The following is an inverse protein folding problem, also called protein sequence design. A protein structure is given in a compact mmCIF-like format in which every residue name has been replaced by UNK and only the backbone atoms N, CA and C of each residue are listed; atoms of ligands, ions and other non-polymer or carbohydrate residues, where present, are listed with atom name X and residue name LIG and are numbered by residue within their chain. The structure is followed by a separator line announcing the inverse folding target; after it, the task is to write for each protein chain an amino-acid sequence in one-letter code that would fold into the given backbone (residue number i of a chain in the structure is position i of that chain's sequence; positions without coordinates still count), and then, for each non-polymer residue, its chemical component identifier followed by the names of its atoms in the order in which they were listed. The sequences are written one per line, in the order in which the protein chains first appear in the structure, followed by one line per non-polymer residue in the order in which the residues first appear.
data_IF_988951454707
#
_entry.id   IF_988951454707
#
_cell.length_a   1.000
_cell.length_b   1.000
_cell.length_c   1.000
_cell.angle_alpha   90.00
_cell.angle_beta   90.00
_cell.angle_gamma   90.00
#
_symmetry.space_group_name_H-M   'P 1'
#
loop_
_entity.id
_entity.type
_entity.pdbx_description
1 polymer ?
#
# COMPACT_ATOMS: atom_id res chain seq x y z
N UNK A 1 25.10 14.28 -1.76
CA UNK A 1 25.83 13.34 -1.19
C UNK A 1 26.19 12.88 -0.04
N UNK A 2 25.69 14.37 0.69
CA UNK A 2 25.95 14.41 2.09
C UNK A 2 24.72 13.75 2.80
N UNK A 3 23.52 13.76 2.68
CA UNK A 3 22.56 13.33 3.20
C UNK A 3 22.36 11.85 2.92
N UNK A 4 22.73 11.06 2.17
CA UNK A 4 23.02 9.52 1.60
C UNK A 4 24.00 9.32 2.94
N UNK A 5 25.59 10.01 2.85
CA UNK A 5 26.23 9.59 4.12
C UNK A 5 25.64 9.35 5.46
N UNK A 6 25.19 10.77 5.95
CA UNK A 6 24.50 10.63 7.03
C UNK A 6 23.85 9.73 7.37
N UNK A 7 22.44 9.30 6.60
CA UNK A 7 21.40 8.56 6.77
C UNK A 7 20.84 7.42 5.64
N UNK A 8 21.34 7.57 4.80
CA UNK A 8 20.82 7.10 3.94
C UNK A 8 20.17 7.53 3.05
N UNK A 9 19.40 8.90 3.48
CA UNK A 9 18.74 9.17 1.94
C UNK A 9 19.07 10.39 1.62
N UNK A 10 18.28 10.46 0.05
CA UNK A 10 18.87 11.71 -0.64
C UNK A 10 17.34 12.58 -1.44
N UNK A 11 17.85 13.43 -2.03
CA UNK A 11 16.73 14.25 -3.14
C UNK A 11 17.28 13.94 -4.57
N UNK A 12 16.94 13.14 -5.74
CA UNK A 12 17.13 13.15 -6.75
C UNK A 12 16.51 14.06 -7.87
N UNK A 13 17.10 14.44 -8.79
CA UNK A 13 16.29 15.77 -9.68
C UNK A 13 15.93 14.08 -11.05
N UNK A 14 14.71 14.61 -11.47
CA UNK A 14 14.85 13.63 -12.48
C UNK A 14 14.68 14.08 -14.19
N UNK A 15 14.24 13.67 -14.90
CA UNK A 15 14.92 13.88 -16.33
C UNK A 15 14.22 15.52 -16.84
N UNK A 16 12.29 15.40 -16.51
CA UNK A 16 11.85 16.55 -16.67
C UNK A 16 11.59 17.71 -15.34
N UNK A 17 12.77 18.08 -14.39
CA UNK A 17 13.16 18.67 -13.57
C UNK A 17 12.27 18.50 -12.02
N UNK A 18 11.45 17.17 -12.89
CA UNK A 18 10.80 16.73 -10.90
C UNK A 18 11.92 16.49 -9.68
N UNK A 19 11.10 16.49 -8.73
CA UNK A 19 12.22 15.83 -7.33
C UNK A 19 11.21 14.48 -7.20
N UNK A 20 12.40 13.68 -6.73
CA UNK A 20 12.22 12.64 -5.80
C UNK A 20 12.81 12.75 -4.30
N UNK A 21 12.43 12.31 -3.42
CA UNK A 21 12.95 11.90 -1.98
C UNK A 21 13.07 10.64 -1.83
N UNK A 22 14.05 10.08 -1.90
CA UNK A 22 14.40 8.87 -1.19
C UNK A 22 14.82 8.62 0.05
N UNK A 23 14.09 8.19 0.82
CA UNK A 23 13.80 8.04 2.04
C UNK A 23 14.30 6.31 2.82
N UNK A 24 14.83 7.02 3.79
CA UNK A 24 15.54 5.81 4.27
C UNK A 24 14.69 5.23 5.48
N UNK A 25 13.10 5.32 5.07
CA UNK A 25 12.39 4.35 6.39
C UNK A 25 12.91 2.84 7.32
N UNK A 26 14.17 2.40 6.96
CA UNK A 26 14.37 1.65 7.73
C UNK A 26 14.64 2.44 9.07
N UNK A 27 14.64 3.84 9.30
CA UNK A 27 15.47 3.95 10.44
C UNK A 27 13.86 4.18 11.70
N UNK A 28 12.70 3.90 10.87
CA UNK A 28 11.72 3.82 11.46
C UNK A 28 10.75 2.42 12.07
N UNK A 29 12.01 1.92 11.59
CA UNK A 29 11.62 0.25 11.79
C UNK A 29 11.54 -0.07 12.88
N UNK A 30 10.99 -0.80 13.70
CA UNK A 30 10.18 -1.31 15.25
C UNK A 30 11.74 -2.21 15.88
N UNK A 31 11.92 -2.93 15.01
CA UNK A 31 13.04 -4.24 14.86
C UNK A 31 14.46 -3.30 14.19
N UNK A 32 14.62 -2.38 14.35
CA UNK A 32 16.00 -1.17 14.07
C UNK A 32 16.53 -1.20 15.13
N UNK A 33 17.97 -1.79 15.90
CA UNK A 33 18.63 -1.95 16.62
C UNK A 33 20.08 -0.48 16.92
N UNK A 34 19.29 0.11 15.80
CA UNK A 34 20.35 1.60 15.72
C UNK A 34 20.49 2.36 16.95
N UNK A 35 21.44 3.03 17.91
CA UNK A 35 20.93 4.23 18.35
C UNK A 35 21.05 5.47 17.74
N UNK A 36 20.06 6.43 17.81
CA UNK A 36 19.60 7.28 17.34
C UNK A 36 20.18 8.71 18.31
N UNK A 37 20.83 9.62 17.93
CA UNK A 37 21.07 10.79 18.74
C UNK A 37 20.07 11.61 19.12
N UNK A 38 19.22 11.92 18.18
CA UNK A 38 17.56 12.47 17.75
C UNK A 38 17.03 11.09 17.67
N UNK A 39 16.08 11.01 18.71
CA UNK A 39 15.29 9.67 18.57
C UNK A 39 13.73 10.51 18.22
N UNK A 40 13.91 11.23 17.76
CA UNK A 40 12.48 12.36 17.49
C UNK A 40 12.72 12.48 16.28
N UNK A 41 13.45 12.76 15.65
CA UNK A 41 13.64 13.02 14.22
C UNK A 41 15.15 11.90 13.26
N UNK A 42 15.32 10.88 13.65
CA UNK A 42 16.61 9.82 13.28
C UNK A 42 17.24 10.74 11.94
N UNK A 43 18.58 10.82 12.19
CA UNK A 43 19.31 11.64 11.38
C UNK A 43 18.82 12.84 10.47
N UNK A 44 17.76 13.32 11.22
CA UNK A 44 17.13 14.79 10.37
C UNK A 44 15.89 14.90 9.26
N UNK A 45 15.89 13.15 9.14
CA UNK A 45 15.53 12.42 7.71
C UNK A 45 13.61 13.25 7.82
N UNK A 46 12.85 13.52 8.93
CA UNK A 46 11.56 14.01 8.56
C UNK A 46 11.89 15.60 8.70
N UNK A 47 12.87 16.38 9.31
CA UNK A 47 12.96 17.48 8.82
C UNK A 47 13.56 18.06 7.55
N UNK A 48 14.02 17.39 6.78
CA UNK A 48 14.81 17.25 4.81
C UNK A 48 13.53 17.15 4.14
N UNK A 49 12.72 16.07 5.20
CA UNK A 49 10.99 15.65 4.10
C UNK A 49 10.73 16.98 4.30
N UNK A 50 10.09 17.55 5.34
CA UNK A 50 8.96 18.69 5.00
C UNK A 50 9.97 20.08 4.72
N UNK A 51 11.00 20.04 4.75
CA UNK A 51 11.75 21.60 4.62
C UNK A 51 11.82 20.98 2.71
N UNK A 52 11.84 20.01 2.18
CA UNK A 52 11.79 19.72 0.50
C UNK A 52 10.02 20.31 0.14
N UNK A 53 9.40 19.39 1.21
CA UNK A 53 7.94 19.41 0.67
C UNK A 53 7.43 21.00 0.85
N UNK A 54 7.77 22.02 1.38
CA UNK A 54 7.60 23.18 2.41
C UNK A 54 8.10 24.08 0.80
N UNK A 55 9.52 23.72 0.34
CA UNK A 55 9.97 24.77 -0.57
C UNK A 55 8.95 24.14 -1.69
N UNK A 56 8.85 23.03 -2.57
CA UNK A 56 8.27 22.32 -3.30
C UNK A 56 6.37 23.06 -3.31
N UNK A 57 5.89 22.96 -2.16
CA UNK A 57 4.46 23.74 -2.02
C UNK A 57 4.86 25.18 -2.24
N UNK A 58 5.89 25.98 -1.43
CA UNK A 58 6.16 27.49 -1.77
C UNK A 58 5.75 27.58 -3.58
N UNK A 59 6.83 27.16 -4.37
CA UNK A 59 7.11 27.24 -5.53
C UNK A 59 6.20 26.43 -6.38
N UNK A 60 5.10 25.87 -6.05
CA UNK A 60 4.12 25.02 -7.47
C UNK A 60 4.87 23.91 -7.53
N UNK A 61 5.52 23.53 -7.21
CA UNK A 61 6.25 22.15 -7.84
C UNK A 61 5.64 20.68 -7.05
N UNK A 62 5.97 19.76 -7.84
CA UNK A 62 5.68 18.30 -6.70
C UNK A 62 6.73 17.78 -6.91
N UNK A 63 6.68 16.90 -5.79
CA UNK A 63 7.30 15.82 -5.59
C UNK A 63 6.87 14.37 -5.30
N UNK A 64 7.74 13.68 -5.92
CA UNK A 64 7.61 12.26 -5.49
C UNK A 64 8.30 11.40 -4.25
N UNK A 65 8.08 10.55 -3.23
CA UNK A 65 8.32 10.08 -2.42
C UNK A 65 8.54 8.64 -2.43
N UNK A 66 9.69 7.90 -2.63
CA UNK A 66 10.26 6.48 -2.71
C UNK A 66 10.66 6.34 -1.09
N UNK A 67 10.37 5.14 -0.78
CA UNK A 67 11.03 4.38 0.16
C UNK A 67 10.56 2.81 -0.09
N UNK A 68 11.73 2.30 1.50
CA UNK A 68 11.31 0.49 1.87
C UNK A 68 9.92 0.01 2.62
N UNK A 69 10.17 0.84 3.45
CA UNK A 69 8.59 0.57 4.33
C UNK A 69 8.14 1.57 4.60
N UNK A 70 6.75 0.84 4.41
CA UNK A 70 5.41 2.18 4.04
C UNK A 70 5.15 2.29 5.42
N UNK A 71 4.45 3.36 5.67
CA UNK A 71 3.42 3.66 6.71
C UNK A 71 2.29 2.95 7.31
N UNK A 72 1.54 2.04 7.91
CA UNK A 72 0.28 1.45 8.09
C UNK A 72 1.14 0.06 8.83
N UNK A 73 -0.31 -0.99 9.04
CA UNK A 73 -0.36 -2.34 9.24
C UNK A 73 0.13 -3.40 7.75
N UNK A 74 0.58 -4.40 8.48
CA UNK A 74 1.00 -5.14 7.11
C UNK A 74 -0.69 -6.35 7.11
N UNK A 75 -0.87 -6.07 6.00
CA UNK A 75 -2.12 -6.29 5.52
C UNK A 75 -2.77 -7.82 5.59
N UNK A 76 -1.54 -8.93 5.51
CA UNK A 76 -1.75 -10.09 5.44
C UNK A 76 -1.63 -10.88 7.14
N UNK A 77 -0.77 -10.54 7.39
CA UNK A 77 -0.49 -10.46 9.39
C UNK A 77 -1.64 -9.81 10.25
N UNK A 78 -2.40 -10.01 10.71
CA UNK A 78 -3.40 -8.92 11.89
C UNK A 78 -2.44 -8.22 12.98
N UNK A 79 -2.73 -7.17 13.46
CA UNK A 79 -2.37 -6.37 14.37
C UNK A 79 -0.43 -6.88 14.22
N UNK A 80 -0.19 -6.39 12.53
CA UNK A 80 1.13 -6.72 12.92
C UNK A 80 1.71 -5.63 12.00
N UNK A 81 2.72 -4.81 12.42
CA UNK A 81 3.06 -3.10 11.80
C UNK A 81 4.49 -3.37 11.87
N UNK A 82 5.69 -2.53 11.27
CA UNK A 82 6.71 -2.07 10.92
C UNK A 82 7.17 -1.44 11.14
N UNK A 83 6.33 -0.38 11.35
CA UNK A 83 7.44 1.25 12.17
C UNK A 83 6.82 1.52 13.52
N UNK A 84 7.62 1.92 14.13
CA UNK A 84 8.03 2.52 15.87
C UNK A 84 6.48 3.57 15.44
N UNK A 85 5.27 3.77 16.37
CA UNK A 85 4.08 4.47 15.95
C UNK A 85 4.50 5.71 16.02
N UNK A 86 5.14 6.22 16.90
CA UNK A 86 5.54 7.70 16.13
C UNK A 86 5.88 8.61 15.29
N UNK A 87 6.95 7.08 14.62
CA UNK A 87 7.30 7.94 13.44
C UNK A 87 6.32 7.43 12.17
N UNK A 88 5.37 6.54 12.76
CA UNK A 88 4.38 6.03 11.36
C UNK A 88 3.34 7.52 11.67
N UNK A 89 3.47 7.93 13.17
CA UNK A 89 2.32 8.97 12.78
C UNK A 89 2.56 10.15 12.68
N UNK A 90 3.80 10.63 12.64
CA UNK A 90 4.92 11.75 11.98
C UNK A 90 4.80 11.60 10.62
N UNK A 91 5.06 10.51 10.08
CA UNK A 91 5.44 10.20 8.26
C UNK A 91 4.18 10.25 7.96
N UNK A 92 2.88 10.12 8.28
CA UNK A 92 1.12 10.05 7.73
C UNK A 92 1.10 11.81 7.90
N UNK A 93 1.18 12.34 9.30
CA UNK A 93 1.14 13.77 9.61
C UNK A 93 1.89 14.51 8.47
N UNK A 94 3.18 14.55 7.87
CA UNK A 94 3.51 15.02 7.13
C UNK A 94 2.96 14.46 5.73
N UNK A 95 2.34 13.62 5.17
CA UNK A 95 2.01 13.02 4.11
C UNK A 95 0.51 13.88 3.93
N UNK A 96 0.03 14.17 5.17
CA UNK A 96 -1.65 14.23 4.87
C UNK A 96 -1.38 16.20 5.03
N UNK A 97 -0.59 16.69 5.37
CA UNK A 97 -0.19 18.59 5.31
C UNK A 97 0.21 18.77 3.94
N UNK A 98 1.32 17.87 3.35
CA UNK A 98 1.80 18.10 2.24
C UNK A 98 0.79 17.28 0.69
N UNK A 99 -0.02 16.56 0.77
CA UNK A 99 -0.99 15.61 0.53
C UNK A 99 -0.92 17.02 -1.32
N UNK A 100 -1.34 17.69 -1.60
CA UNK A 100 -1.30 18.10 -2.68
C UNK A 100 0.07 18.68 -3.72
N UNK A 101 0.58 18.21 -2.61
CA UNK A 101 2.22 18.90 -3.58
C UNK A 101 3.45 17.18 -3.71
N UNK A 102 2.56 16.06 -2.91
CA UNK A 102 2.97 14.67 -3.26
C UNK A 102 2.11 14.21 -4.29
N UNK A 103 2.89 13.97 -5.42
CA UNK A 103 2.11 13.14 -6.59
C UNK A 103 2.52 11.60 -6.64
N UNK A 104 3.66 11.15 -6.23
CA UNK A 104 3.37 9.34 -6.26
C UNK A 104 4.27 9.82 -4.65
N UNK A 105 3.66 8.29 -4.01
CA UNK A 105 4.20 7.38 -3.26
C UNK A 105 4.58 5.74 -3.22
N UNK A 106 5.81 5.55 -3.59
CA UNK A 106 6.14 3.94 -3.63
C UNK A 106 6.80 3.41 -2.64
N UNK A 107 6.40 2.52 -2.40
CA UNK A 107 6.84 1.57 -1.21
C UNK A 107 7.48 -0.29 -2.20
N UNK A 108 8.08 -1.11 -0.61
CA UNK A 108 8.42 -2.33 -0.90
C UNK A 108 7.80 -2.48 0.22
N UNK A 109 8.82 -3.53 0.52
CA UNK A 109 8.95 -4.19 2.13
C UNK A 109 8.09 -5.56 2.18
N UNK A 110 7.10 -5.65 1.99
CA UNK A 110 5.44 -6.65 2.46
C UNK A 110 5.82 -7.90 1.08
N UNK A 111 6.91 -7.34 -0.12
CA UNK A 111 6.72 -8.33 -1.26
C UNK A 111 5.29 -8.77 -1.72
N UNK A 112 4.34 -8.38 -1.43
CA UNK A 112 3.01 -8.33 -1.52
C UNK A 112 2.71 -7.47 -2.40
N UNK A 113 1.99 -7.27 -3.58
CA UNK A 113 1.41 -6.24 -4.38
C UNK A 113 -0.06 -5.82 -3.68
N UNK A 114 0.23 -4.50 -2.89
CA UNK A 114 -0.71 -3.73 -2.23
C UNK A 114 -1.06 -2.22 -2.26
N UNK A 115 -1.62 -1.70 -1.50
CA UNK A 115 -2.08 -0.25 -1.52
C UNK A 115 -2.45 0.43 -0.08
N UNK A 116 -1.96 1.16 0.05
CA UNK A 116 -2.62 2.14 1.31
C UNK A 116 -3.37 3.64 0.97
N UNK A 117 -4.75 3.40 1.14
CA UNK A 117 -5.01 5.02 1.12
C UNK A 117 -5.06 6.01 2.10
N UNK A 118 -4.35 7.06 2.14
CA UNK A 118 -4.34 8.06 3.41
C UNK A 118 -5.42 9.00 3.35
N UNK A 119 -6.40 8.83 4.65
CA UNK A 119 -7.57 9.41 4.42
C UNK A 119 -6.92 10.60 5.48
N UNK A 120 -7.59 12.15 5.90
CA UNK A 120 -7.13 13.00 6.56
C UNK A 120 -8.29 13.05 7.61
N UNK A 121 -8.67 14.07 8.30
CA UNK A 121 -9.36 13.93 9.88
C UNK A 121 -10.98 14.13 9.43
N UNK A 122 -11.17 14.08 8.37
CA UNK A 122 -12.21 14.26 7.77
C UNK A 122 -13.07 12.75 6.22
N UNK A 123 -12.03 12.14 6.76
CA UNK A 123 -11.73 10.70 6.39
C UNK A 123 -12.02 11.33 4.69
N UNK A 124 -11.65 12.05 3.87
CA UNK A 124 -11.21 12.39 2.51
C UNK A 124 -10.08 11.68 2.14
N UNK A 125 -10.26 10.54 1.30
CA UNK A 125 -8.86 10.22 0.71
C UNK A 125 -8.11 11.28 -0.05
N UNK A 126 -7.00 11.57 0.64
CA UNK A 126 -5.87 12.74 0.38
C UNK A 126 -4.81 12.18 -0.33
N UNK A 127 -3.94 10.86 -0.22
CA UNK A 127 -2.79 10.34 -0.44
C UNK A 127 -3.01 8.96 -0.52
N UNK A 128 -2.68 8.68 -2.17
CA UNK A 128 -2.05 7.23 -1.83
C UNK A 128 -0.93 6.59 -2.22
N UNK A 129 -0.48 4.89 -0.97
CA UNK A 129 0.91 4.26 -0.78
C UNK A 129 0.76 3.28 -1.94
N UNK A 130 1.56 3.00 -2.85
CA UNK A 130 1.41 2.10 -3.79
C UNK A 130 2.74 1.08 -3.15
N UNK A 131 2.43 -0.33 -3.04
CA UNK A 131 3.47 -1.23 -2.56
C UNK A 131 3.52 -2.46 -3.49
N UNK A 132 4.88 -2.34 -4.24
CA UNK A 132 5.60 -3.39 -5.14
C UNK A 132 5.46 -4.28 -4.68
N UNK A 133 5.29 -5.59 -5.52
CA UNK A 133 5.60 -7.11 -4.72
C UNK A 133 7.02 -7.18 -5.13
N UNK A 134 7.60 -8.10 -4.40
CA UNK A 134 8.95 -8.47 -4.79
C UNK A 134 9.44 -9.34 -5.98
N UNK A 135 10.63 -9.33 -6.30
CA UNK A 135 11.16 -10.54 -7.20
C UNK A 135 11.60 -11.30 -6.45
N UNK A 136 11.93 -11.96 -5.10
CA UNK A 136 12.36 -12.79 -4.30
C UNK A 136 10.74 -13.59 -3.88
N UNK A 137 10.53 -14.65 -4.16
CA UNK A 137 9.57 -15.48 -3.85
C UNK A 137 9.81 -15.81 -2.64
N UNK A 138 10.58 -15.63 -1.51
CA UNK A 138 10.67 -15.86 -0.27
C UNK A 138 9.52 -15.82 0.59
N UNK A 139 9.70 -17.32 1.22
CA UNK A 139 8.48 -17.69 2.11
C UNK A 139 8.70 -17.22 3.54
N UNK A 140 7.73 -16.51 4.29
CA UNK A 140 7.72 -15.79 5.39
C UNK A 140 7.20 -16.38 6.25
N UNK A 141 7.90 -16.43 7.42
CA UNK A 141 8.11 -17.39 9.11
C UNK A 141 6.79 -16.50 9.18
N UNK A 142 6.16 -14.92 9.07
CA UNK A 142 4.78 -14.32 9.66
C UNK A 142 3.94 -15.30 9.55
N UNK A 143 3.28 -15.24 10.02
CA UNK A 143 1.79 -16.19 10.20
C UNK A 143 1.16 -15.38 8.96
N UNK A 144 0.71 -16.24 8.24
CA UNK A 144 -0.18 -15.94 6.69
C UNK A 144 0.23 -15.18 5.73
N UNK A 145 1.76 -14.80 6.09
CA UNK A 145 2.29 -14.25 5.88
C UNK A 145 2.65 -14.01 3.85
N UNK A 146 2.98 -15.60 3.44
CA UNK A 146 3.28 -16.60 2.86
C UNK A 146 4.32 -16.43 1.70
N UNK A 147 4.53 -16.34 0.39
CA UNK A 147 5.31 -16.22 -0.75
C UNK A 147 4.00 -15.81 -1.36
N UNK A 148 5.25 -15.06 -3.13
CA UNK A 148 4.36 -14.85 -4.16
C UNK A 148 5.15 -15.17 -5.21
N UNK A 149 5.16 -15.11 -6.90
CA UNK A 149 5.51 -15.39 -7.90
C UNK A 149 6.67 -13.59 -7.56
N UNK A 150 8.12 -14.16 -8.00
CA UNK A 150 8.64 -13.22 -8.44
C UNK A 150 7.88 -12.18 -9.66
N UNK A 151 7.91 -10.67 -9.00
CA UNK A 151 7.27 -9.74 -9.67
C UNK A 151 8.28 -8.33 -10.42
N UNK A 152 7.56 -7.69 -10.88
CA UNK A 152 8.04 -6.32 -11.35
C UNK A 152 6.57 -5.67 -12.09
N UNK A 153 7.11 -3.95 -11.78
CA UNK A 153 5.94 -3.23 -11.97
C UNK A 153 6.43 -2.08 -12.81
N UNK A 154 5.51 -1.84 -14.15
CA UNK A 154 5.72 -0.89 -14.89
C UNK A 154 4.73 0.44 -14.68
N UNK A 155 5.39 1.38 -14.49
CA UNK A 155 3.97 2.64 -14.20
C UNK A 155 3.89 3.76 -15.27
N UNK A 156 2.69 3.32 -16.23
CA UNK A 156 2.45 4.18 -17.13
C UNK A 156 1.89 5.82 -16.85
N UNK A 157 2.17 6.97 -16.90
CA UNK A 157 2.04 8.29 -16.21
C UNK A 157 2.01 9.18 -17.65
N UNK A 158 1.44 10.38 -17.07
CA UNK A 158 0.85 12.01 -18.05
C UNK A 158 2.48 12.76 -17.76
N UNK A 159 3.29 12.45 -18.26
CA UNK A 159 5.19 13.40 -17.95
C UNK A 159 4.38 14.60 -17.64
N UNK A 160 3.54 15.43 -18.30
CA UNK A 160 3.68 16.92 -17.80
C UNK A 160 2.92 16.75 -16.56
N UNK A 161 1.26 16.04 -16.31
CA UNK A 161 0.96 16.68 -14.95
C UNK A 161 1.23 15.58 -14.00
N UNK A 162 1.98 14.42 -13.92
CA UNK A 162 2.42 13.45 -13.46
C UNK A 162 1.04 12.10 -12.99
N UNK A 163 0.23 12.77 -13.71
CA UNK A 163 -1.29 11.83 -13.43
C UNK A 163 -0.73 9.97 -13.53
N UNK A 164 -0.82 9.13 -12.46
CA UNK A 164 -0.55 7.87 -12.89
C UNK A 164 -1.73 7.33 -13.81
N UNK A 165 -1.37 7.11 -14.66
CA UNK A 165 -2.27 6.32 -16.47
C UNK A 165 -2.45 5.22 -15.99
N UNK A 166 -1.55 3.86 -15.65
CA UNK A 166 -2.06 2.75 -15.17
C UNK A 166 -0.48 2.32 -14.42
N UNK A 167 -0.97 1.01 -14.11
CA UNK A 167 0.23 0.06 -13.44
C UNK A 167 0.04 -1.60 -13.89
N UNK A 168 0.84 -1.67 -14.95
CA UNK A 168 1.21 -2.88 -14.95
C UNK A 168 2.15 -3.72 -14.44
N UNK A 169 1.54 -4.86 -13.79
CA UNK A 169 2.81 -6.01 -12.87
C UNK A 169 2.82 -6.80 -13.86
N UNK A 170 3.99 -7.56 -14.03
CA UNK A 170 4.94 -8.72 -15.00
C UNK A 170 5.46 -9.59 -13.04
N UNK A 171 4.85 -10.86 -13.80
CA UNK A 171 5.04 -11.97 -12.85
C UNK A 171 6.02 -13.13 -14.13
N UNK A 172 6.47 -14.06 -13.08
CA UNK A 172 7.22 -15.54 -13.80
C UNK A 172 6.64 -16.17 -12.78
N UNK A 173 5.99 -17.42 -13.22
CA UNK A 173 5.49 -18.35 -12.35
C UNK A 173 6.69 -19.47 -12.17
N UNK A 174 7.05 -19.23 -10.85
CA UNK A 174 8.15 -19.74 -10.00
C UNK A 174 7.86 -21.72 -10.16
N UNK A 175 6.55 -22.17 -10.07
CA UNK A 175 6.65 -23.85 -10.29
C UNK A 175 6.67 -23.72 -11.98
N UNK A 176 6.88 -23.05 -13.10
CA UNK A 176 6.75 -23.45 -14.17
C UNK A 176 8.44 -22.95 -14.52
N UNK A 177 8.97 -21.83 -13.43
CA UNK A 177 10.32 -21.85 -14.00
C UNK A 177 11.49 -22.61 -13.27
N UNK A 178 10.73 -23.45 -12.00
CA UNK A 178 12.03 -24.40 -11.66
C UNK A 178 11.96 -25.22 -12.45
N UNK A 179 10.88 -25.78 -13.30
CA UNK A 179 10.59 -27.05 -14.36
C UNK A 179 11.66 -26.43 -15.43
N UNK A 180 11.58 -25.20 -15.76
CA UNK A 180 12.04 -24.71 -17.21
C UNK A 180 13.04 -23.12 -16.84
N UNK A 181 14.15 -23.34 -16.81
CA UNK A 181 15.04 -22.02 -16.45
C UNK A 181 14.56 -21.08 -17.73
N UNK A 182 14.22 -20.89 -18.25
CA UNK A 182 13.98 -19.99 -19.26
C UNK A 182 12.16 -19.68 -19.55
N UNK A 183 12.00 -19.55 -18.62
CA UNK A 183 10.49 -19.32 -18.64
C UNK A 183 10.51 -17.86 -18.66
N UNK A 184 9.25 -17.67 -19.74
CA UNK A 184 9.39 -16.04 -19.49
C UNK A 184 8.62 -15.34 -19.05
N UNK A 185 9.00 -13.58 -18.75
CA UNK A 185 8.12 -12.96 -17.86
C UNK A 185 6.71 -12.86 -18.16
N UNK A 186 5.54 -12.80 -17.89
CA UNK A 186 4.49 -12.44 -18.88
C UNK A 186 3.51 -11.36 -17.81
N UNK A 187 2.94 -10.96 -18.72
CA UNK A 187 2.03 -9.72 -17.73
C UNK A 187 0.95 -10.70 -16.68
N UNK A 188 0.60 -9.64 -15.63
CA UNK A 188 -0.11 -10.42 -14.62
C UNK A 188 -1.58 -9.82 -14.94
N UNK A 189 -1.36 -8.47 -14.69
CA UNK A 189 -2.43 -7.19 -14.64
C UNK A 189 -2.41 -6.20 -15.12
N UNK A 190 -3.05 -5.42 -16.02
CA UNK A 190 -3.25 -4.22 -16.00
C UNK A 190 -4.47 -3.38 -14.67
N UNK A 191 -3.67 -2.52 -13.81
CA UNK A 191 -4.48 -2.28 -12.55
C UNK A 191 -5.80 -1.74 -13.50
N UNK A 192 -6.00 -0.89 -13.99
CA UNK A 192 -7.22 -0.55 -14.62
C UNK A 192 -8.09 -0.87 -15.11
N UNK A 193 -7.59 -1.80 -16.47
CA UNK A 193 -8.30 -2.92 -16.48
C UNK A 193 -8.92 -3.95 -16.00
N UNK A 194 -8.33 -4.82 -15.07
CA UNK A 194 -8.76 -5.49 -14.01
C UNK A 194 -9.47 -5.28 -13.25
N UNK A 195 -9.35 -3.83 -12.32
CA UNK A 195 -10.73 -3.33 -11.51
C UNK A 195 -11.47 -2.85 -12.26
N UNK A 196 -11.29 -2.38 -13.43
CA UNK A 196 -12.68 -1.02 -14.13
C UNK A 196 -12.07 -0.01 -13.50
N UNK A 197 -11.18 0.52 -13.41
CA UNK A 197 -11.33 1.98 -13.01
C UNK A 197 -10.78 2.71 -14.24
N UNK A 198 -12.11 3.70 -14.78
CA UNK A 198 -11.94 4.21 -15.94
C UNK A 198 -11.28 6.03 -15.40
N UNK A 199 -10.59 5.98 -14.51
CA UNK A 199 -10.06 7.75 -14.21
C UNK A 199 -8.60 7.19 -13.78
N UNK A 200 -7.75 7.89 -14.02
CA UNK A 200 -6.70 7.73 -13.15
C UNK A 200 -6.55 6.84 -11.81
N UNK A 201 -5.54 6.47 -11.52
CA UNK A 201 -4.96 6.10 -10.26
C UNK A 201 -4.42 7.15 -9.17
N UNK A 202 -5.64 7.50 -8.63
CA UNK A 202 -5.29 8.67 -7.50
C UNK A 202 -5.66 8.03 -6.01
N UNK A 203 -5.58 9.04 -4.91
CA UNK A 203 -6.49 8.60 -3.57
C UNK A 203 -7.81 8.13 -3.90
N UNK A 204 -8.50 8.76 -4.61
CA UNK A 204 -9.76 8.71 -4.82
C UNK A 204 -10.75 7.79 -5.49
N UNK A 205 -9.82 7.16 -6.44
CA UNK A 205 -10.68 6.12 -7.35
C UNK A 205 -10.18 4.80 -6.90
N UNK A 206 -8.68 4.77 -5.99
CA UNK A 206 -8.22 3.52 -5.04
C UNK A 206 -9.29 3.55 -3.69
N UNK A 207 -9.69 4.52 -3.30
CA UNK A 207 -10.24 4.58 -2.28
C UNK A 207 -12.50 3.96 -2.66
N UNK A 208 -12.58 4.28 -3.72
CA UNK A 208 -13.31 3.56 -4.65
C UNK A 208 -13.49 2.26 -4.96
N UNK A 209 -12.66 1.72 -5.17
CA UNK A 209 -11.72 0.36 -5.26
C UNK A 209 -12.17 -0.42 -4.22
N UNK A 210 -11.57 0.59 -2.77
CA UNK A 210 -11.50 -0.59 -1.80
C UNK A 210 -12.76 -0.41 -0.91
N UNK A 211 -13.70 -0.01 -1.10
CA UNK A 211 -15.28 0.54 -1.15
C UNK A 211 -16.07 -0.72 -1.84
N UNK A 212 -15.74 -1.23 -3.00
CA UNK A 212 -16.42 -2.13 -3.68
C UNK A 212 -15.99 -3.48 -3.24
N UNK A 213 -14.28 -3.31 -2.49
CA UNK A 213 -14.06 -5.13 -2.51
C UNK A 213 -14.80 -4.97 -0.92
N UNK A 214 -15.00 -4.10 -0.09
CA UNK A 214 -15.83 -4.30 1.07
C UNK A 214 -17.36 -4.62 0.61
N UNK A 215 -18.08 -4.29 -0.11
CA UNK A 215 -19.01 -4.88 -1.06
C UNK A 215 -19.02 -5.96 -2.14
N UNK A 216 -18.22 -6.39 -2.17
CA UNK A 216 -18.45 -7.39 -3.85
C UNK A 216 -16.83 -8.26 -3.16
N UNK A 217 -17.31 -9.74 -3.15
CA UNK A 217 -16.10 -10.78 -2.94
C UNK A 217 -15.52 -11.11 -4.37
N UNK A 218 -16.18 -11.18 -4.86
CA UNK A 218 -15.46 -11.21 -6.63
C UNK A 218 -14.18 -10.32 -6.80
N UNK A 219 -14.32 -9.08 -6.43
CA UNK A 219 -13.32 -7.86 -6.88
C UNK A 219 -12.47 -8.25 -5.47
N UNK A 220 -12.90 -8.69 -4.60
CA UNK A 220 -11.89 -8.89 -3.00
C UNK A 220 -11.03 -10.04 -3.09
N UNK A 221 -11.84 -11.24 -4.04
CA UNK A 221 -10.69 -12.13 -4.48
C UNK A 221 -10.04 -11.66 -5.58
N UNK A 222 -10.57 -11.08 -6.49
CA UNK A 222 -8.89 -10.97 -7.38
C UNK A 222 -8.03 -9.77 -6.89
N UNK A 223 -8.06 -9.18 -5.55
CA UNK A 223 -7.02 -8.37 -5.07
C UNK A 223 -6.46 -9.30 -4.70
N UNK A 224 -7.21 -10.94 -4.03
CA UNK A 224 -6.10 -11.45 -2.92
C UNK A 224 -5.62 -12.49 -3.81
N UNK A 225 -5.97 -12.38 -5.34
CA UNK A 225 -5.09 -13.24 -6.61
C UNK A 225 -3.75 -12.21 -6.67
N UNK A 226 -3.75 -11.37 -6.90
CA UNK A 226 -2.83 -10.27 -7.41
C UNK A 226 -1.94 -9.80 -5.89
N UNK A 227 -2.46 -9.88 -5.07
CA UNK A 227 -1.68 -9.66 -3.54
C UNK A 227 -0.62 -10.85 -3.74
N UNK A 228 -1.06 -11.79 -4.09
CA UNK A 228 -0.30 -13.12 -3.76
C UNK A 228 0.80 -12.77 -4.96
N UNK A 229 0.62 -12.07 -6.39
CA UNK A 229 0.97 -12.34 -7.58
C UNK A 229 1.03 -14.11 -8.19
N UNK A 230 0.03 -14.23 -8.29
CA UNK A 230 -0.56 -15.84 -8.45
C UNK A 230 -0.39 -16.79 -7.86
N UNK A 231 0.31 -16.41 -6.67
CA UNK A 231 0.96 -17.68 -5.95
C UNK A 231 0.23 -18.43 -5.22
N UNK A 232 -0.75 -19.34 -5.07
CA UNK A 232 -1.46 -20.37 -4.46
C UNK A 232 -2.21 -19.03 -3.54
N UNK A 233 -3.41 -18.49 -4.26
CA UNK A 233 -3.70 -17.81 -3.79
C UNK A 233 -4.95 -18.21 -2.76
N UNK A 234 -4.96 -17.74 -1.47
CA UNK A 234 -5.83 -18.19 -0.20
C UNK A 234 -7.20 -17.26 -0.30
N UNK A 235 -8.22 -17.74 0.15
CA UNK A 235 -9.18 -17.04 0.41
C UNK A 235 -8.97 -16.52 2.06
N UNK A 236 -9.14 -14.97 2.00
CA UNK A 236 -8.94 -14.82 3.67
C UNK A 236 -10.92 -14.21 4.17
N UNK A 237 -10.74 -14.83 5.75
CA UNK A 237 -12.15 -14.92 6.24
C UNK A 237 -11.98 -14.05 7.39
N UNK A 238 -12.79 -14.02 8.19
CA UNK A 238 -12.76 -13.39 9.62
C UNK A 238 -11.91 -12.39 9.89
N UNK A 239 -11.10 -12.44 10.71
CA UNK A 239 -10.04 -11.30 11.12
C UNK A 239 -8.60 -11.28 9.95
N UNK A 240 -8.57 -11.90 8.75
CA UNK A 240 -7.64 -11.67 7.95
C UNK A 240 -8.27 -11.05 6.93
N UNK A 241 -9.78 -11.26 7.00
CA UNK A 241 -10.23 -10.66 5.72
C UNK A 241 -10.37 -9.29 5.74
N UNK A 242 -10.76 -9.09 7.47
CA UNK A 242 -10.28 -7.50 7.99
C UNK A 242 -8.91 -6.72 7.72
N UNK A 243 -8.01 -7.44 8.51
CA UNK A 243 -6.35 -6.77 8.69
C UNK A 243 -6.64 -6.50 6.69
N UNK A 244 -7.15 -7.03 5.77
CA UNK A 244 -6.56 -6.85 4.48
C UNK A 244 -6.86 -5.43 4.17
N UNK A 245 -8.81 -5.25 4.43
CA UNK A 245 -9.22 -4.13 4.21
C UNK A 245 -8.96 -2.62 5.08
N UNK A 246 -8.94 -3.33 6.44
CA UNK A 246 -8.23 -2.14 7.61
C UNK A 246 -6.94 -1.93 6.58
N UNK A 247 -5.57 -2.53 6.85
CA UNK A 247 -4.40 -2.28 6.09
C UNK A 247 -4.72 -1.11 5.35
N UNK A 248 -5.15 -1.63 3.76
CA UNK A 248 -5.68 -0.67 3.00
C UNK A 248 -6.60 0.90 3.56
N UNK A 249 -7.26 1.21 3.91
CA UNK A 249 -7.88 1.49 4.70
C UNK A 249 -7.19 2.73 5.60
N UNK A 250 -6.54 2.07 6.64
CA UNK A 250 -6.37 2.86 7.58
C UNK A 250 -4.64 2.35 7.84
N UNK A 251 -3.61 3.61 7.29
CA UNK A 251 -2.16 3.23 7.63
C UNK A 251 -2.29 3.85 9.04
N UNK A 252 -3.14 4.63 9.83
CA UNK A 252 -3.21 5.23 11.12
C UNK A 252 -3.34 4.12 11.91
N UNK A 253 -2.77 3.74 13.16
CA UNK A 253 -2.81 2.71 13.70
C UNK A 253 -4.05 2.35 15.03
N UNK A 254 -4.17 3.98 15.56
CA UNK A 254 -5.47 3.73 16.62
C UNK A 254 -6.80 3.06 15.29
N UNK A 255 -7.03 3.74 13.93
CA UNK A 255 -7.89 4.14 13.57
C UNK A 255 -7.78 2.36 12.66
N UNK A 256 -7.10 1.78 12.36
CA UNK A 256 -6.39 0.47 11.86
C UNK A 256 -7.02 -0.68 13.03
N UNK A 257 -6.72 0.17 14.39
CA UNK A 257 -6.86 -0.79 15.43
C UNK A 257 -8.50 -0.89 15.67
N UNK A 258 -9.14 0.16 15.82
CA UNK A 258 -10.61 0.12 15.74
C UNK A 258 -11.25 -0.35 14.50
N UNK A 259 -11.12 -0.64 13.25
CA UNK A 259 -11.40 -0.99 12.18
C UNK A 259 -11.51 -2.89 12.45
N UNK A 260 -10.19 -3.20 12.81
CA UNK A 260 -9.80 -4.72 13.03
C UNK A 260 -10.83 -5.24 13.94
N UNK A 261 -11.14 -4.42 15.34
CA UNK A 261 -11.80 -4.56 16.42
C UNK A 261 -13.10 -4.44 16.21
N UNK A 262 -13.98 -3.55 15.15
CA UNK A 262 -15.20 -3.56 14.82
C UNK A 262 -15.75 -4.97 14.64
N UNK A 263 -16.86 -5.55 15.76
CA UNK A 263 -17.65 -6.45 15.68
C UNK A 263 -18.10 -6.35 13.94
N UNK A 264 -17.50 -7.39 13.23
CA UNK A 264 -18.35 -6.61 11.78
C UNK A 264 -19.68 -6.76 11.85
N UNK A 265 -20.64 -5.46 11.73
CA UNK A 265 -22.04 -5.61 11.57
C UNK A 265 -22.39 -6.17 9.83
N UNK A 266 -21.07 -6.74 8.93
CA UNK A 266 -21.55 -7.39 7.94
C UNK A 266 -22.37 -8.87 7.84
N UNK A 267 -22.64 -9.13 9.01
CA UNK A 267 -23.55 -10.30 8.62
C UNK A 267 -25.05 -10.49 9.03
N UNK A 268 -25.73 -9.69 8.70
CA UNK A 268 -27.42 -9.32 8.97
C UNK A 268 -27.76 -9.04 7.76
N UNK A 269 -27.78 -9.07 6.64
CA UNK A 269 -28.41 -9.14 5.80
C UNK A 269 -28.82 -10.11 4.62
N UNK A 270 -28.53 -11.78 5.23
CA UNK A 270 -28.82 -12.65 4.42
C UNK A 270 -29.65 -13.82 5.55
N UNK A 271 -30.61 -13.43 6.53
CA UNK A 271 -31.26 -14.38 7.42
C UNK A 271 -32.39 -14.42 7.64
N UNK A 272 -33.31 -13.29 6.33
CA UNK A 272 -34.92 -12.57 7.09
C UNK A 272 -35.54 -13.27 5.69
N UNK A 273 -35.25 -13.99 4.97
CA UNK A 273 -36.24 -13.98 4.22
C UNK A 273 -36.08 -15.90 3.69
N UNK A 274 -36.01 -16.16 4.35
CA UNK A 274 -36.33 -17.66 3.88
C UNK A 274 -37.61 -17.98 5.31
N UNK A 275 -38.27 -17.55 6.34
CA UNK A 275 -39.22 -17.80 6.92
C UNK A 275 -40.69 -17.17 7.23
N UNK A 276 -40.68 -16.77 5.62
CA UNK A 276 -41.93 -16.52 4.69
C UNK A 276 -42.57 -17.39 4.28
N UNK A 277 -42.14 -18.82 4.32
CA UNK A 277 -42.29 -19.83 2.95
C UNK A 277 -43.24 -20.79 3.55
N UNK A 278 -43.56 -20.81 4.88
CA UNK A 278 -44.17 -21.98 4.86
C UNK A 278 -44.84 -21.85 6.73
N UNK A 279 -46.65 -20.65 6.45
CA UNK A 279 -47.60 -20.69 7.42
C UNK A 279 -48.70 -20.46 6.25
N UNK A 280 -49.69 -20.72 5.51
CA UNK A 280 -50.72 -20.43 4.77
C UNK A 280 -51.42 -22.00 4.17
N UNK A 281 -51.24 -22.98 5.17
CA UNK A 281 -51.96 -24.24 4.46
C UNK A 281 -52.77 -24.49 5.22
N UNK A 282 -54.17 -24.55 6.09
CA UNK A 282 -55.09 -25.02 6.78
C UNK A 282 -56.38 -23.90 6.95
#
# INVERSE_FOLDING_TARGET
METFLKGGYYKLTGVNNETFLVLNTNLYYQFNKAKFLDKDDPAGQFAFMEANLEEAKTNNKTIHVIAHIAPGAFERTPKFTWMVPAYNKRFLDITIKYASTIKWMIFGHHHTDTFHVVKDDKMQPVQLMLMAPAVTPWFSDLDHAGSNNPAFRIFDYEPQTWAMNDVLTYYIDLDKLNQKGDTAWQLEYSFREDYGISSEINAASMNALLESMKKNETVFNKYLKYNSVLWKPETAEGIYRRAQLCSIEFPDFPRYNDCLNSASTYNLFTAFLVVMGIAMAL
#
